data_IF_527730036105
#
_entry.id   IF_527730036105
#
_cell.length_a   1.000
_cell.length_b   1.000
_cell.length_c   1.000
_cell.angle_alpha   90.00
_cell.angle_beta   90.00
_cell.angle_gamma   90.00
#
_symmetry.space_group_name_H-M   'P 1'
#
loop_
_entity.id
_entity.type
_entity.pdbx_description
1 polymer ?
#
# COMPACT_ATOMS: atom_id res chain seq x y z
N UNK A 1 -26.61 72.32 2.93
CA UNK A 1 -26.45 70.47 3.24
C UNK A 1 -25.36 69.94 2.05
N UNK A 2 -24.47 69.31 2.59
CA UNK A 2 -23.49 69.05 1.94
C UNK A 2 -23.53 67.66 2.23
N UNK A 3 -23.72 66.20 1.58
CA UNK A 3 -24.09 65.18 1.89
C UNK A 3 -22.36 64.51 1.45
N UNK A 4 -21.89 64.55 3.27
CA UNK A 4 -20.28 64.01 2.98
C UNK A 4 -19.81 62.62 3.61
N UNK A 5 -21.35 61.62 3.64
CA UNK A 5 -21.40 60.07 3.75
C UNK A 5 -20.63 59.03 2.34
N UNK A 6 -20.44 59.52 0.91
CA UNK A 6 -20.60 58.24 0.11
C UNK A 6 -19.16 57.38 0.36
N UNK A 7 -18.23 58.06 0.82
CA UNK A 7 -16.67 57.54 0.49
C UNK A 7 -16.21 56.88 1.85
N UNK A 8 -17.20 56.84 3.05
CA UNK A 8 -16.90 56.10 3.73
C UNK A 8 -17.42 55.08 3.89
N UNK A 9 -18.56 54.52 3.01
CA UNK A 9 -19.37 53.45 2.50
C UNK A 9 -19.11 52.61 1.71
N UNK A 10 -18.28 53.18 0.32
CA UNK A 10 -17.61 52.65 -0.29
C UNK A 10 -16.40 51.88 -0.18
N UNK A 11 -15.51 51.94 1.06
CA UNK A 11 -14.21 52.17 2.16
C UNK A 11 -14.82 50.77 2.60
N UNK A 12 -15.95 50.66 2.85
CA UNK A 12 -16.74 49.51 4.19
C UNK A 12 -16.98 48.19 3.06
N UNK A 13 -17.28 48.36 1.83
CA UNK A 13 -17.69 47.21 0.86
C UNK A 13 -16.70 46.69 0.56
N UNK A 14 -15.60 47.46 0.34
CA UNK A 14 -14.03 46.64 -0.66
C UNK A 14 -13.50 45.71 0.91
N UNK A 15 -13.54 46.23 2.12
CA UNK A 15 -13.10 45.50 3.50
C UNK A 15 -13.67 44.33 3.58
N UNK A 16 -15.55 44.41 3.00
CA UNK A 16 -16.07 43.20 3.73
C UNK A 16 -15.87 41.99 2.39
N UNK A 17 -15.88 42.41 1.03
CA UNK A 17 -15.31 41.76 -0.27
C UNK A 17 -13.70 40.66 0.16
N UNK A 18 -12.73 41.81 0.86
CA UNK A 18 -11.58 41.04 1.00
C UNK A 18 -11.73 40.09 2.12
N UNK A 19 -12.58 40.38 3.27
CA UNK A 19 -12.73 39.62 4.25
C UNK A 19 -13.69 37.95 4.05
N UNK A 20 -14.67 38.39 2.83
CA UNK A 20 -15.43 37.24 2.10
C UNK A 20 -14.32 36.73 1.43
N UNK A 21 -13.41 37.13 0.67
CA UNK A 21 -12.06 36.45 0.17
C UNK A 21 -11.35 35.75 0.77
N UNK A 22 -10.55 36.04 1.79
CA UNK A 22 -9.72 35.71 2.90
C UNK A 22 -10.59 34.48 3.59
N UNK A 23 -12.14 34.29 3.99
CA UNK A 23 -12.45 33.48 4.61
C UNK A 23 -12.82 32.01 2.68
N UNK A 24 -13.42 32.82 1.96
CA UNK A 24 -12.89 31.58 0.90
C UNK A 24 -11.99 30.95 0.24
N UNK A 25 -10.67 31.71 0.82
CA UNK A 25 -9.84 31.45 0.10
C UNK A 25 -9.18 29.79 1.51
N UNK A 26 -9.28 30.31 2.62
CA UNK A 26 -9.16 29.08 4.04
C UNK A 26 -10.16 28.04 3.24
N UNK A 27 -11.63 28.27 2.82
CA UNK A 27 -12.33 27.09 3.03
C UNK A 27 -11.18 26.60 1.63
N UNK A 28 -11.33 26.78 0.50
CA UNK A 28 -10.67 26.34 -0.62
C UNK A 28 -9.38 25.51 -0.39
N UNK A 29 -8.64 26.36 0.44
CA UNK A 29 -7.34 25.52 0.62
C UNK A 29 -7.70 24.12 1.74
N UNK A 30 -8.32 23.90 3.02
CA UNK A 30 -8.92 23.35 3.60
C UNK A 30 -9.15 22.12 2.50
N UNK A 31 -10.16 22.33 1.67
CA UNK A 31 -10.98 21.66 0.70
C UNK A 31 -9.79 20.64 -0.28
N UNK A 32 -8.94 21.57 -0.93
CA UNK A 32 -7.70 21.03 -1.66
C UNK A 32 -6.74 20.08 -0.56
N UNK A 33 -6.38 20.28 0.34
CA UNK A 33 -5.72 19.53 1.81
C UNK A 33 -6.23 18.27 1.74
N UNK A 34 -7.46 18.34 2.33
CA UNK A 34 -8.77 16.85 2.58
C UNK A 34 -8.65 16.26 1.20
N UNK A 35 -8.74 16.80 -0.16
CA UNK A 35 -8.66 16.10 -0.99
C UNK A 35 -7.25 15.73 -1.48
N UNK A 36 -6.18 15.99 -1.57
CA UNK A 36 -5.03 15.39 -1.49
C UNK A 36 -5.08 14.00 -0.47
N UNK A 37 -5.13 14.78 0.59
CA UNK A 37 -5.13 13.43 1.55
C UNK A 37 -5.85 12.02 1.53
N UNK A 38 -7.09 12.26 0.92
CA UNK A 38 -7.80 11.26 0.23
C UNK A 38 -7.41 10.43 -0.79
N UNK A 39 -6.98 10.93 -1.65
CA UNK A 39 -6.20 10.55 -3.20
C UNK A 39 -5.01 10.11 -1.95
N UNK A 40 -4.11 10.03 -1.47
CA UNK A 40 -2.85 10.22 -1.16
C UNK A 40 -3.16 8.52 -0.52
N UNK A 41 -4.15 8.59 0.69
CA UNK A 41 -4.53 7.48 0.89
C UNK A 41 -5.17 5.91 0.46
N UNK A 42 -6.12 6.67 -0.83
CA UNK A 42 -6.86 5.62 -1.89
C UNK A 42 -5.36 5.24 -2.30
N UNK A 43 -4.77 6.04 -3.20
CA UNK A 43 -3.52 5.14 -3.62
C UNK A 43 -2.41 4.72 -2.99
N UNK A 44 -2.16 4.57 -1.54
CA UNK A 44 -1.73 3.78 -0.62
C UNK A 44 -2.10 2.45 -0.64
N UNK A 45 -3.81 2.54 -0.56
CA UNK A 45 -4.72 1.34 -0.34
C UNK A 45 -4.44 0.58 -1.50
N UNK A 46 -4.22 1.25 -2.92
CA UNK A 46 -4.11 0.48 -4.19
C UNK A 46 -2.69 -0.06 -4.07
N UNK A 47 -1.99 0.37 -4.12
CA UNK A 47 -0.12 -0.14 -3.94
C UNK A 47 -0.48 -1.33 -2.97
N UNK A 48 -1.05 -0.88 -1.80
CA UNK A 48 -0.80 -2.32 -0.62
C UNK A 48 -1.54 -3.19 -1.47
N UNK A 49 -2.65 -3.33 -2.04
CA UNK A 49 -3.52 -4.70 -2.48
C UNK A 49 -2.28 -5.24 -3.34
N UNK A 50 -2.21 -4.63 -4.83
CA UNK A 50 -1.37 -4.84 -5.59
C UNK A 50 -0.26 -5.77 -4.94
N UNK A 51 0.80 -5.15 -3.37
CA UNK A 51 1.59 -5.60 -3.45
C UNK A 51 1.17 -6.74 -2.69
N UNK A 52 0.28 -6.70 -2.17
CA UNK A 52 -0.28 -8.20 -1.71
C UNK A 52 -0.63 -9.36 -2.43
N UNK A 53 -1.24 -9.18 -3.40
CA UNK A 53 -1.40 -9.81 -5.01
C UNK A 53 0.12 -10.49 -5.06
N UNK A 54 0.97 -9.37 -5.37
CA UNK A 54 2.47 -10.05 -5.55
C UNK A 54 2.98 -11.11 -4.27
N UNK A 55 3.01 -10.65 -3.49
CA UNK A 55 3.30 -11.33 -2.54
C UNK A 55 2.60 -12.95 -2.22
N UNK A 56 1.27 -13.04 -2.40
CA UNK A 56 0.82 -14.39 -2.33
C UNK A 56 0.90 -14.78 -3.88
N UNK A 57 1.44 -14.47 -5.30
CA UNK A 57 1.92 -14.97 -6.18
C UNK A 57 3.32 -15.22 -5.96
N UNK A 58 3.72 -15.10 -4.99
CA UNK A 58 5.72 -15.45 -4.93
C UNK A 58 5.17 -16.74 -4.21
N UNK A 59 4.02 -16.45 -2.76
CA UNK A 59 3.81 -18.06 -2.33
C UNK A 59 3.51 -19.38 -3.04
N UNK A 60 2.71 -19.17 -4.10
CA UNK A 60 1.96 -19.77 -5.24
C UNK A 60 3.41 -20.45 -5.64
N UNK A 61 4.32 -19.64 -6.45
CA UNK A 61 5.51 -20.10 -6.90
C UNK A 61 6.22 -20.71 -6.37
N UNK A 62 6.46 -20.38 -5.07
CA UNK A 62 7.26 -21.05 -4.19
C UNK A 62 6.81 -22.98 -3.70
N UNK A 63 5.27 -22.78 -3.75
CA UNK A 63 4.97 -24.28 -3.26
C UNK A 63 4.72 -25.04 -5.15
N UNK A 64 5.02 -24.36 -6.00
CA UNK A 64 5.04 -24.65 -7.22
C UNK A 64 6.39 -25.64 -7.32
N UNK A 65 7.62 -24.39 -7.00
CA UNK A 65 9.09 -25.06 -6.82
C UNK A 65 9.26 -25.69 -5.72
N UNK A 66 8.66 -26.26 -4.60
CA UNK A 66 8.52 -26.72 -3.31
C UNK A 66 8.74 -28.37 -4.20
N UNK A 67 7.27 -28.30 -4.93
CA UNK A 67 6.63 -29.87 -5.88
C UNK A 67 7.86 -30.04 -6.35
N UNK A 68 8.21 -29.36 -7.47
CA UNK A 68 9.75 -29.88 -8.07
C UNK A 68 10.90 -30.32 -7.59
N UNK A 69 11.15 -29.40 -6.29
CA UNK A 69 12.84 -29.79 -5.77
C UNK A 69 12.18 -28.95 -4.37
N UNK A 70 12.48 -30.06 -3.47
CA UNK A 70 12.39 -30.27 -2.10
C UNK A 70 13.07 -29.93 -1.45
N UNK A 71 14.29 -29.08 -1.97
CA UNK A 71 15.25 -28.73 -1.59
C UNK A 71 15.55 -26.96 -1.91
N UNK A 72 14.49 -26.43 -2.58
CA UNK A 72 14.72 -24.81 -2.67
C UNK A 72 14.48 -24.04 -1.54
N UNK A 73 15.15 -22.97 -1.33
CA UNK A 73 15.17 -21.88 -0.36
C UNK A 73 15.12 -21.31 -0.95
N UNK A 74 14.16 -20.56 -1.61
CA UNK A 74 13.97 -19.24 -1.96
C UNK A 74 14.52 -18.59 -3.58
N UNK A 75 13.87 -17.43 -3.52
CA UNK A 75 14.55 -16.67 -4.73
C UNK A 75 14.72 -15.30 -4.04
N UNK A 76 15.63 -14.81 -4.30
CA UNK A 76 15.83 -13.24 -3.85
C UNK A 76 15.44 -12.18 -4.56
N UNK A 77 14.63 -11.35 -5.32
CA UNK A 77 14.89 -10.24 -6.03
C UNK A 77 14.31 -10.27 -7.29
N UNK A 78 13.45 -11.30 -7.63
CA UNK A 78 13.00 -11.47 -8.59
C UNK A 78 11.40 -10.42 -9.58
N UNK A 79 11.62 -10.30 -10.58
CA UNK A 79 10.94 -9.45 -11.38
C UNK A 79 9.34 -10.34 -11.43
N UNK A 80 8.28 -9.64 -11.04
CA UNK A 80 7.03 -10.30 -10.98
C UNK A 80 6.34 -9.21 -11.72
N UNK A 81 5.42 -8.85 -13.10
CA UNK A 81 4.35 -8.23 -13.23
C UNK A 81 5.39 -6.71 -13.08
N UNK A 82 4.75 -5.84 -12.30
CA UNK A 82 5.39 -4.21 -12.17
C UNK A 82 6.13 -4.51 -10.84
N UNK A 83 6.42 -5.37 -10.26
CA UNK A 83 7.31 -5.27 -9.13
C UNK A 83 8.37 -6.48 -8.66
N UNK A 84 8.68 -6.15 -7.46
CA UNK A 84 9.89 -7.47 -7.38
C UNK A 84 9.65 -8.23 -6.27
N UNK A 85 9.94 -9.30 -6.24
CA UNK A 85 9.71 -9.96 -4.71
C UNK A 85 10.42 -10.80 -4.64
N UNK A 86 10.28 -11.60 -3.25
CA UNK A 86 11.55 -12.14 -2.66
C UNK A 86 10.46 -13.16 -1.80
N UNK A 87 11.04 -14.53 -2.05
CA UNK A 87 11.02 -15.94 -1.33
C UNK A 87 11.82 -16.09 -0.83
N UNK A 88 11.34 -16.94 0.83
CA UNK A 88 12.04 -17.58 1.41
C UNK A 88 11.79 -18.91 2.11
N UNK A 89 12.38 -19.63 1.81
CA UNK A 89 11.92 -21.30 2.38
C UNK A 89 12.97 -22.07 3.16
N UNK A 90 12.21 -21.84 4.72
CA UNK A 90 12.85 -22.62 5.72
C UNK A 90 12.08 -23.38 6.06
N UNK A 91 13.31 -24.80 6.31
CA UNK A 91 12.27 -26.11 6.69
C UNK A 91 11.61 -25.86 8.24
N UNK A 92 11.09 -25.97 8.60
CA UNK A 92 9.87 -25.83 9.34
C UNK A 92 9.79 -27.35 10.40
N UNK A 93 9.33 -27.40 11.79
CA UNK A 93 9.99 -28.23 12.85
C UNK A 93 9.75 -30.09 12.44
N UNK A 94 9.23 -30.13 11.18
CA UNK A 94 9.39 -31.50 11.09
C UNK A 94 9.98 -31.15 9.28
N UNK A 95 10.35 -32.50 9.01
CA UNK A 95 11.06 -32.98 7.43
C UNK A 95 10.50 -32.71 6.18
N UNK A 96 9.21 -32.73 6.79
CA UNK A 96 7.75 -32.59 5.80
C UNK A 96 7.14 -31.27 5.56
N UNK A 97 7.79 -30.23 6.62
CA UNK A 97 7.05 -29.03 6.83
C UNK A 97 8.29 -27.92 6.53
N UNK A 98 7.19 -26.62 5.78
CA UNK A 98 8.22 -25.29 4.83
C UNK A 98 7.99 -24.34 5.68
N UNK A 99 8.54 -23.26 6.51
CA UNK A 99 8.19 -22.04 6.79
C UNK A 99 8.23 -21.35 5.01
N UNK A 100 7.08 -20.93 4.71
CA UNK A 100 7.58 -19.91 3.03
C UNK A 100 7.41 -18.41 3.78
N UNK A 101 7.95 -17.59 3.70
CA UNK A 101 7.87 -16.27 3.48
C UNK A 101 7.78 -15.11 2.23
N UNK A 102 6.91 -14.74 1.77
CA UNK A 102 7.28 -14.18 0.32
C UNK A 102 6.99 -12.74 0.55
N UNK A 103 7.55 -11.39 0.36
CA UNK A 103 7.77 -9.96 0.58
C UNK A 103 7.98 -9.35 -1.61
N UNK A 104 6.97 -8.57 -1.62
CA UNK A 104 6.57 -8.39 -2.41
C UNK A 104 6.62 -6.42 -2.55
N UNK A 105 7.08 -5.47 -3.42
CA UNK A 105 7.29 -4.22 -3.44
C UNK A 105 6.95 -3.79 -5.30
N UNK A 106 6.73 -3.04 -5.34
CA UNK A 106 6.04 -2.59 -6.82
C UNK A 106 7.20 -1.44 -7.21
N UNK A 107 7.83 -0.63 -6.03
CA UNK A 107 8.75 0.41 -6.29
C UNK A 107 10.12 -0.02 -5.24
N UNK A 108 11.35 0.53 -5.48
CA UNK A 108 12.36 0.64 -4.56
C UNK A 108 11.50 1.66 -3.84
N UNK A 109 10.97 2.99 -4.01
CA UNK A 109 10.50 3.72 -3.05
C UNK A 109 8.97 3.83 -2.50
N UNK A 110 9.04 2.72 -2.46
CA UNK A 110 7.95 2.09 -1.47
C UNK A 110 8.27 1.53 -0.08
N UNK A 111 7.41 2.60 1.35
CA UNK A 111 8.33 2.42 2.45
C UNK A 111 8.41 1.70 3.17
N UNK A 112 7.80 0.26 2.28
CA UNK A 112 7.59 -1.28 3.51
C UNK A 112 7.51 -2.16 2.24
N UNK A 113 8.16 -3.15 2.17
CA UNK A 113 7.51 -4.39 1.61
C UNK A 113 5.94 -5.09 2.54
N UNK A 114 5.15 -5.52 1.29
CA UNK A 114 4.43 -6.48 2.22
C UNK A 114 4.85 -7.80 1.66
N UNK A 115 4.73 -8.63 3.32
CA UNK A 115 5.24 -9.54 3.67
C UNK A 115 3.92 -10.51 3.88
N UNK A 116 3.92 -11.71 3.11
CA UNK A 116 2.82 -12.84 3.50
C UNK A 116 3.50 -13.79 3.67
N UNK A 117 3.00 -14.96 4.85
CA UNK A 117 3.93 -16.20 5.49
C UNK A 117 2.98 -17.25 5.32
N UNK A 118 3.33 -18.00 5.06
CA UNK A 118 2.58 -19.55 4.62
C UNK A 118 3.36 -20.58 5.06
N UNK A 119 2.45 -21.72 6.40
CA UNK A 119 3.35 -23.07 6.39
C UNK A 119 2.98 -24.00 5.36
N UNK A 120 3.60 -24.76 5.04
CA UNK A 120 3.47 -26.23 3.94
C UNK A 120 3.98 -27.38 4.21
N UNK A 121 3.06 -28.14 4.05
CA UNK A 121 3.37 -29.87 4.83
C UNK A 121 3.44 -30.24 2.94
N UNK A 122 4.86 -30.67 2.72
CA UNK A 122 4.73 -31.70 1.54
C UNK A 122 4.37 -33.11 2.18
N UNK A 123 3.53 -33.32 1.04
CA UNK A 123 2.83 -34.98 1.14
C UNK A 123 2.94 -35.73 -0.22
N UNK A 124 2.84 -37.08 -0.26
CA UNK A 124 3.11 -37.84 -1.52
C UNK A 124 2.18 -37.22 -2.66
N UNK A 125 0.85 -36.60 -2.10
CA UNK A 125 -0.59 -36.23 -3.09
C UNK A 125 0.21 -34.34 -4.00
N UNK A 126 1.28 -34.36 -3.44
CA UNK A 126 1.83 -32.76 -3.43
C UNK A 126 2.04 -31.50 -2.02
N UNK A 127 2.17 -30.59 -2.16
CA UNK A 127 2.52 -29.53 -1.44
C UNK A 127 0.96 -28.98 -0.98
N UNK A 128 0.70 -28.67 0.01
CA UNK A 128 -0.70 -28.52 1.31
C UNK A 128 -0.13 -27.03 1.98
N UNK A 129 -1.41 -26.16 2.03
CA UNK A 129 -1.19 -25.01 2.95
C UNK A 129 -1.77 -25.61 4.46
N UNK A 130 -0.74 -25.04 5.53
CA UNK A 130 -0.90 -25.58 6.60
C UNK A 130 -2.07 -24.37 7.41
N UNK A 131 -1.01 -23.62 7.14
CA UNK A 131 -1.34 -22.35 7.75
C UNK A 131 -0.97 -21.05 7.22
N UNK A 132 -1.95 -19.89 6.98
CA UNK A 132 -1.80 -18.53 6.44
C UNK A 132 -1.61 -17.77 6.66
N UNK A 133 -0.48 -17.05 7.28
CA UNK A 133 -0.74 -15.65 7.58
C UNK A 133 -0.45 -14.39 6.74
N UNK A 134 -1.65 -13.12 6.51
CA UNK A 134 -1.28 -12.03 5.88
C UNK A 134 -0.81 -11.10 6.96
N UNK A 135 -0.61 -10.12 6.27
CA UNK A 135 -0.03 -8.68 7.27
C UNK A 135 -1.15 -8.37 7.72
N UNK A 136 -1.27 -8.11 9.09
CA UNK A 136 -2.31 -7.06 9.73
C UNK A 136 -2.33 -6.15 8.98
N UNK A 137 -3.46 -5.51 9.26
CA UNK A 137 -3.98 -4.08 8.84
C UNK A 137 -3.56 -3.15 9.36
#
# INVERSE_FOLDING_TARGET
MRPRNSRYREGSALLAVIVVMIILTILASAFVTLLNRNVTESNRAVNRMENLALAEAGIHKAAAMLRADPNFRGESAFALGKGQVSVEVRQGATADRYDVRSSARQSAEDPAPVTVAAEFALTPAGVRVVRWEEPRR
#
